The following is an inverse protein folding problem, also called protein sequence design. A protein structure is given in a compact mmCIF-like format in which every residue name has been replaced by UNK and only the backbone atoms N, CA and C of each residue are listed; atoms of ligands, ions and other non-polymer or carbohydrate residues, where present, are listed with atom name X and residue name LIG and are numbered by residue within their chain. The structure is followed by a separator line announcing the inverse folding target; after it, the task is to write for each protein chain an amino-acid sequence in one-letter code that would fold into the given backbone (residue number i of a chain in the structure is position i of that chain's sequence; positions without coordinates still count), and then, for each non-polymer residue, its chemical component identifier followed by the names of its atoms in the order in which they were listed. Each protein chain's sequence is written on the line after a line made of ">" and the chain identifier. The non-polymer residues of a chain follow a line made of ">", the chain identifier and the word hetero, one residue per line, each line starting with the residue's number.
data_IF_396965451213
#
_entry.id   IF_396965451213
#
_cell.length_a   1.000
_cell.length_b   1.000
_cell.length_c   1.000
_cell.angle_alpha   90.00
_cell.angle_beta   90.00
_cell.angle_gamma   90.00
#
_symmetry.space_group_name_H-M   'P 1'
#
loop_
_entity.id
_entity.type
_entity.pdbx_description
1 polymer ?
#
# COMPACT_ATOMS: atom_id res chain seq x y z
N UNK A 1 -19.17 47.36 -13.75
CA UNK A 1 -17.79 46.23 -13.70
C UNK A 1 -17.51 45.34 -12.88
N UNK A 2 -17.45 44.03 -12.78
CA UNK A 2 -17.62 43.26 -14.37
C UNK A 2 -18.62 41.93 -14.38
N UNK A 3 -19.22 42.32 -15.74
CA UNK A 3 -20.23 41.07 -15.81
C UNK A 3 -19.33 40.18 -16.65
N UNK A 4 -19.22 38.94 -15.99
CA UNK A 4 -18.40 37.87 -16.04
C UNK A 4 -18.69 37.30 -17.22
N UNK A 5 -17.55 36.71 -18.00
CA UNK A 5 -17.39 36.46 -19.95
C UNK A 5 -18.39 35.02 -18.90
N UNK A 6 -19.21 34.53 -19.01
CA UNK A 6 -19.63 33.09 -19.05
C UNK A 6 -20.41 32.29 -20.48
N UNK A 7 -20.57 32.96 -21.71
CA UNK A 7 -20.84 32.44 -22.77
C UNK A 7 -20.28 32.73 -23.90
N UNK A 8 -18.81 32.09 -23.82
CA UNK A 8 -18.18 32.45 -24.88
C UNK A 8 -17.01 30.61 -25.23
N UNK A 9 -17.41 29.64 -24.74
CA UNK A 9 -16.51 28.69 -24.00
C UNK A 9 -17.38 27.72 -25.84
N UNK A 10 -15.88 27.60 -26.63
CA UNK A 10 -16.30 26.68 -27.86
C UNK A 10 -16.82 25.70 -27.91
N UNK A 11 -18.32 25.15 -28.82
CA UNK A 11 -18.77 24.22 -28.47
C UNK A 11 -18.15 22.68 -28.01
N UNK A 12 -17.16 22.65 -29.00
CA UNK A 12 -15.57 21.37 -29.19
C UNK A 12 -15.49 21.42 -27.85
N UNK A 13 -15.58 22.53 -27.32
CA UNK A 13 -14.60 22.07 -25.68
C UNK A 13 -16.09 21.98 -24.75
N UNK A 14 -17.08 22.69 -24.76
CA UNK A 14 -18.56 21.91 -24.18
C UNK A 14 -18.88 20.43 -24.02
N UNK A 15 -18.75 20.04 -25.43
CA UNK A 15 -18.89 18.84 -26.02
C UNK A 15 -17.97 17.72 -25.31
N UNK A 16 -16.29 18.24 -24.58
CA UNK A 16 -15.72 17.09 -24.73
C UNK A 16 -15.62 16.88 -23.10
N UNK A 17 -15.88 18.36 -22.75
CA UNK A 17 -16.20 18.44 -21.39
C UNK A 17 -17.21 17.96 -20.58
N UNK A 18 -18.79 17.84 -20.70
CA UNK A 18 -19.74 17.77 -20.28
C UNK A 18 -20.24 16.54 -21.13
N UNK A 19 -19.43 15.36 -21.83
CA UNK A 19 -19.76 14.05 -22.55
C UNK A 19 -20.49 13.52 -20.60
N UNK A 20 -21.52 13.35 -20.87
CA UNK A 20 -22.22 12.89 -19.63
C UNK A 20 -21.84 11.43 -19.60
N UNK A 21 -22.04 10.57 -18.69
CA UNK A 21 -21.33 9.57 -17.63
C UNK A 21 -22.26 8.10 -18.25
N UNK A 22 -22.26 7.29 -18.79
CA UNK A 22 -22.95 6.18 -18.45
C UNK A 22 -23.86 5.85 -17.62
N UNK A 23 -25.40 6.06 -17.34
CA UNK A 23 -25.86 5.82 -16.20
C UNK A 23 -26.36 4.57 -15.54
N UNK A 24 -25.34 3.45 -16.45
CA UNK A 24 -25.52 2.05 -15.66
C UNK A 24 -24.56 1.46 -15.03
N UNK A 25 -23.75 2.37 -14.69
CA UNK A 25 -22.87 1.69 -13.79
C UNK A 25 -23.13 1.65 -12.22
N UNK A 26 -23.39 0.55 -11.69
CA UNK A 26 -23.52 0.38 -10.10
C UNK A 26 -22.49 0.50 -9.21
N UNK A 27 -22.71 1.77 -8.47
CA UNK A 27 -21.42 2.10 -7.87
C UNK A 27 -21.55 1.78 -7.04
N UNK A 28 -22.42 0.83 -5.48
CA UNK A 28 -22.57 0.19 -4.61
C UNK A 28 -21.29 -0.70 -5.02
N UNK A 29 -20.93 -1.31 -5.55
CA UNK A 29 -19.92 -2.56 -5.59
C UNK A 29 -18.42 -1.99 -5.74
N UNK A 30 -18.30 -0.48 -5.91
CA UNK A 30 -16.89 0.06 -6.29
C UNK A 30 -16.66 0.99 -4.33
N UNK A 31 -15.81 0.48 -4.14
CA UNK A 31 -15.04 1.07 -2.93
C UNK A 31 -15.16 2.72 -3.15
N UNK A 32 -15.20 3.39 -2.24
CA UNK A 32 -15.50 4.59 -2.69
C UNK A 32 -14.24 5.18 -1.58
N UNK A 33 -13.23 5.93 -2.66
CA UNK A 33 -12.39 6.67 -2.25
C UNK A 33 -12.19 7.97 -1.17
N UNK A 34 -11.89 7.51 0.13
CA UNK A 34 -11.89 7.97 1.14
C UNK A 34 -10.56 7.64 1.91
N UNK A 35 -10.04 8.91 2.57
CA UNK A 35 -8.90 8.80 3.53
C UNK A 35 -9.38 8.63 4.93
N UNK A 36 -7.96 8.61 5.92
CA UNK A 36 -8.45 8.70 7.22
C UNK A 36 -8.73 9.98 7.55
N UNK A 37 -9.72 10.12 8.59
CA UNK A 37 -10.50 11.70 9.20
C UNK A 37 -9.29 11.76 10.34
N UNK A 38 -8.82 12.53 10.04
CA UNK A 38 -7.92 12.90 11.66
C UNK A 38 -8.46 13.64 12.80
N UNK A 39 -9.68 14.24 12.65
CA UNK A 39 -10.85 14.83 13.41
C UNK A 39 -11.46 14.23 14.38
N UNK A 40 -11.47 12.49 13.67
CA UNK A 40 -12.47 11.57 14.41
C UNK A 40 -12.05 10.65 15.35
N UNK A 41 -10.89 10.79 15.79
CA UNK A 41 -9.91 9.99 16.81
C UNK A 41 -8.76 10.54 17.63
N UNK A 42 -8.43 11.02 18.46
CA UNK A 42 -7.52 11.23 19.26
C UNK A 42 -7.62 10.90 20.65
N UNK A 43 -6.48 9.98 20.89
CA UNK A 43 -4.85 9.81 19.78
C UNK A 43 -5.09 9.18 18.64
N UNK A 44 -4.21 9.37 17.72
CA UNK A 44 -4.24 9.28 16.16
C UNK A 44 -4.47 7.71 16.20
N UNK A 45 -5.06 6.92 15.78
CA UNK A 45 -5.36 5.50 15.77
C UNK A 45 -4.77 5.28 14.21
N UNK A 46 -3.55 4.24 14.82
CA UNK A 46 -2.44 4.33 13.44
C UNK A 46 -3.18 2.84 12.64
N UNK A 47 -4.15 2.19 13.49
CA UNK A 47 -4.02 0.87 12.61
C UNK A 47 -5.35 1.32 11.74
N UNK A 48 -5.87 2.60 12.05
CA UNK A 48 -7.20 2.52 11.36
C UNK A 48 -6.82 3.48 9.88
N UNK A 49 -5.31 4.60 10.17
CA UNK A 49 -5.09 5.05 9.62
C UNK A 49 -4.05 4.39 8.65
N UNK A 50 -4.11 2.78 8.83
CA UNK A 50 -3.35 2.12 7.82
C UNK A 50 -4.01 1.17 7.25
N UNK A 51 -5.30 1.13 7.88
CA UNK A 51 -6.45 0.33 6.84
C UNK A 51 -7.15 1.04 5.87
N UNK A 52 -7.18 2.57 5.97
CA UNK A 52 -8.01 3.52 5.20
C UNK A 52 -6.99 3.29 3.91
N UNK A 53 -5.91 2.98 3.86
CA UNK A 53 -4.72 3.01 2.81
C UNK A 53 -5.76 2.30 1.79
N UNK A 54 -6.37 0.98 1.94
CA UNK A 54 -7.05 0.32 0.89
C UNK A 54 -8.31 1.29 0.11
N UNK A 55 -8.83 2.12 0.69
CA UNK A 55 -9.85 3.02 0.21
C UNK A 55 -9.11 4.27 -0.12
N UNK A 56 -7.61 4.66 -0.37
CA UNK A 56 -6.63 6.11 -0.18
C UNK A 56 -6.59 6.01 -1.92
N UNK A 57 -6.33 5.78 -3.11
CA UNK A 57 -6.44 5.47 -3.98
C UNK A 57 -4.76 5.15 -4.53
N UNK A 58 -4.03 4.78 -5.22
CA UNK A 58 -2.60 4.79 -6.01
C UNK A 58 -2.11 3.81 -5.23
N UNK A 59 -0.89 3.93 -4.73
CA UNK A 59 0.31 3.11 -3.76
C UNK A 59 -0.24 2.70 -2.52
N UNK A 60 -1.02 3.83 -1.88
CA UNK A 60 -2.05 3.42 -0.67
C UNK A 60 -2.88 2.33 -1.09
N UNK A 61 -3.51 1.72 -2.02
CA UNK A 61 -4.70 0.72 -2.23
C UNK A 61 -3.88 -0.32 -2.57
N UNK A 62 -2.79 -0.34 -3.63
CA UNK A 62 -2.09 -1.68 -3.30
C UNK A 62 -1.40 -1.89 -2.31
N UNK A 63 -0.70 -0.88 -1.09
CA UNK A 63 -0.14 -1.55 0.37
C UNK A 63 -1.46 -2.06 1.07
N UNK A 64 -2.51 -1.51 0.95
CA UNK A 64 -4.04 -1.67 1.70
C UNK A 64 -4.18 -3.68 1.02
N UNK A 65 -4.06 -3.78 -0.06
CA UNK A 65 -4.32 -4.74 -0.57
C UNK A 65 -3.18 -5.98 -0.13
N UNK A 66 -1.88 -5.58 -0.38
CA UNK A 66 -0.63 -6.20 -0.09
C UNK A 66 -0.91 -6.86 2.07
N UNK A 67 -1.48 -5.90 2.42
CA UNK A 67 -1.96 -6.50 3.09
C UNK A 67 -2.86 -7.69 3.83
N UNK A 68 -4.02 -7.35 3.39
CA UNK A 68 -5.15 -8.36 3.12
C UNK A 68 -4.55 -9.38 2.64
N UNK A 69 -3.89 -9.82 1.15
CA UNK A 69 -3.54 -11.01 1.50
C UNK A 69 -2.27 -11.97 1.58
N UNK A 70 -1.39 -11.01 2.68
CA UNK A 70 -0.79 -11.36 3.58
C UNK A 70 -1.15 -12.02 4.42
N UNK A 71 -2.11 -11.82 5.26
CA UNK A 71 -3.44 -12.00 6.46
C UNK A 71 -3.64 -13.43 6.10
N UNK A 72 -4.52 -13.56 4.71
CA UNK A 72 -4.94 -14.63 3.57
C UNK A 72 -3.96 -15.89 3.71
N UNK A 73 -2.49 -15.21 3.29
CA UNK A 73 -1.59 -16.22 3.64
C UNK A 73 -0.74 -16.58 4.66
N UNK A 74 -1.62 -15.81 5.92
CA UNK A 74 -0.83 -16.61 7.65
C UNK A 74 -2.56 -17.35 8.14
N UNK A 75 -3.90 -17.11 7.09
CA UNK A 75 -4.56 -17.64 7.99
C UNK A 75 -4.88 -19.14 7.62
N UNK A 76 -4.42 -19.22 6.21
CA UNK A 76 -4.08 -20.59 5.29
C UNK A 76 -2.84 -21.22 5.11
N UNK A 77 -3.14 -22.71 5.51
CA UNK A 77 -2.08 -23.63 5.31
C UNK A 77 -1.03 -23.33 4.30
N UNK A 78 -0.72 -22.13 3.71
CA UNK A 78 0.11 -21.97 2.60
C UNK A 78 1.26 -22.10 2.88
N UNK A 79 2.28 -22.70 1.66
CA UNK A 79 4.15 -22.64 2.13
C UNK A 79 4.21 -21.01 1.53
N UNK A 80 4.91 -20.17 2.71
CA UNK A 80 4.92 -19.07 2.57
C UNK A 80 6.61 -18.97 2.13
N UNK A 81 6.57 -18.49 1.35
CA UNK A 81 8.01 -18.41 0.42
C UNK A 81 8.63 -16.58 0.60
N UNK A 82 10.22 -16.59 1.03
CA UNK A 82 10.15 -14.98 1.13
C UNK A 82 11.27 -14.67 0.46
N UNK A 83 11.34 -13.85 -0.29
CA UNK A 83 12.60 -12.78 -1.45
C UNK A 83 13.02 -12.08 -1.15
N UNK A 84 14.03 -11.36 -0.89
CA UNK A 84 14.53 -10.51 -0.42
C UNK A 84 16.37 -10.31 -1.09
N UNK A 85 16.24 -9.01 -1.70
CA UNK A 85 17.37 -8.69 -1.83
C UNK A 85 18.69 -8.19 -1.02
N UNK A 86 20.19 -8.57 -1.19
CA UNK A 86 20.70 -8.36 -0.43
C UNK A 86 20.98 -7.15 0.58
N UNK A 87 20.38 -5.61 -0.38
CA UNK A 87 20.51 -4.22 0.53
C UNK A 87 19.01 -4.23 1.25
N UNK A 88 18.33 -5.14 1.60
CA UNK A 88 17.35 -5.04 2.25
C UNK A 88 17.79 -5.99 4.31
N UNK A 89 19.36 -6.08 4.19
CA UNK A 89 19.67 -6.59 5.21
C UNK A 89 20.94 -5.81 5.53
N UNK A 90 21.05 -5.02 4.49
CA UNK A 90 22.06 -4.02 4.81
C UNK A 90 21.26 -2.68 5.75
N UNK A 91 19.66 -2.82 4.84
CA UNK A 91 19.28 -1.54 5.49
C UNK A 91 18.36 -2.33 7.14
N UNK A 92 17.72 -1.49 7.49
CA UNK A 92 16.82 -1.58 8.99
C UNK A 92 16.22 -2.86 8.95
N UNK A 93 15.46 -3.15 7.30
CA UNK A 93 14.96 -4.71 7.25
C UNK A 93 15.37 -5.99 8.00
N UNK A 94 16.39 -5.90 8.17
CA UNK A 94 17.00 -7.01 8.70
C UNK A 94 16.55 -7.60 9.99
N UNK A 95 15.97 -6.65 11.19
CA UNK A 95 15.39 -6.95 12.07
C UNK A 95 14.37 -7.89 11.66
N UNK A 96 13.21 -6.86 10.56
CA UNK A 96 11.43 -7.70 10.27
C UNK A 96 11.72 -8.90 10.20
N UNK A 97 12.70 -9.28 9.36
CA UNK A 97 12.89 -10.62 8.40
C UNK A 97 13.37 -11.64 9.86
N UNK A 98 14.60 -11.23 9.98
CA UNK A 98 14.32 -11.66 11.42
C UNK A 98 13.88 -12.47 12.05
N UNK A 99 12.55 -11.38 12.85
CA UNK A 99 11.72 -11.97 13.68
C UNK A 99 10.22 -12.91 12.58
N UNK A 100 10.01 -12.78 11.50
CA UNK A 100 9.33 -13.32 10.46
C UNK A 100 9.88 -14.78 10.49
N UNK A 101 11.22 -14.63 10.30
CA UNK A 101 12.14 -16.49 10.78
C UNK A 101 12.32 -17.02 12.10
N UNK A 102 12.20 -16.09 13.33
CA UNK A 102 12.35 -16.92 14.53
C UNK A 102 10.85 -17.26 14.94
N UNK A 103 10.25 -16.49 14.13
CA UNK A 103 8.67 -16.78 14.99
C UNK A 103 7.98 -18.22 13.94
N UNK A 104 8.66 -18.29 12.69
CA UNK A 104 8.32 -19.49 11.82
C UNK A 104 7.20 -19.02 11.12
N UNK A 105 6.98 -17.68 10.63
CA UNK A 105 6.00 -17.07 9.71
C UNK A 105 6.58 -17.56 8.17
N UNK A 106 7.53 -17.66 8.34
CA UNK A 106 8.28 -18.21 6.83
C UNK A 106 8.54 -19.31 6.58
N UNK A 107 8.15 -20.54 5.52
CA UNK A 107 9.25 -21.67 5.13
C UNK A 107 9.95 -21.55 4.50
N UNK A 108 10.40 -20.74 3.90
CA UNK A 108 11.38 -20.44 3.05
C UNK A 108 11.54 -19.45 2.58
N UNK A 109 13.20 -19.09 2.54
CA UNK A 109 13.55 -18.07 2.17
C UNK A 109 14.92 -17.90 1.05
N UNK A 110 14.95 -17.21 -0.27
CA UNK A 110 15.88 -17.01 -0.89
C UNK A 110 16.42 -15.30 -0.96
N UNK A 111 17.49 -15.40 -0.79
CA UNK A 111 18.28 -14.38 -1.26
C UNK A 111 19.73 -14.54 -2.11
N UNK A 112 20.42 -13.32 -2.34
CA UNK A 112 21.82 -13.21 -3.12
C UNK A 112 22.64 -13.40 -1.26
N UNK A 113 24.17 -14.15 -2.02
CA UNK A 113 25.18 -13.92 -0.95
C UNK A 113 24.63 -12.74 -0.23
N UNK A 114 25.21 -11.64 -0.32
CA UNK A 114 25.44 -10.72 0.51
C UNK A 114 23.95 -10.67 1.64
N UNK A 115 23.25 -10.92 1.27
CA UNK A 115 22.23 -10.98 2.12
C UNK A 115 22.41 -12.12 3.59
N UNK A 116 23.36 -13.10 3.19
CA UNK A 116 23.69 -13.91 4.67
C UNK A 116 25.11 -13.24 4.69
N UNK A 117 25.59 -12.94 4.29
CA UNK A 117 26.77 -12.17 4.61
C UNK A 117 27.32 -11.39 5.75
N UNK A 118 26.37 -10.45 5.52
CA UNK A 118 25.77 -9.13 6.24
C UNK A 118 25.25 -9.35 7.27
N UNK A 119 24.40 -10.37 7.32
CA UNK A 119 23.50 -10.82 8.40
C UNK A 119 24.51 -11.20 9.41
N UNK A 120 25.54 -12.37 9.54
CA UNK A 120 26.52 -12.33 9.98
C UNK A 120 27.53 -11.08 10.38
N UNK A 121 27.97 -10.19 9.45
CA UNK A 121 29.00 -9.38 9.95
C UNK A 121 28.18 -8.15 10.72
N UNK A 122 27.07 -7.80 10.41
CA UNK A 122 26.17 -7.27 11.60
C UNK A 122 26.17 -8.16 13.02
N UNK A 123 26.33 -9.48 13.60
CA UNK A 123 26.58 -9.85 14.85
C UNK A 123 28.32 -9.62 15.41
N UNK A 124 29.10 -9.30 14.49
CA UNK A 124 30.44 -9.27 14.52
C UNK A 124 30.81 -7.50 14.89
N UNK A 125 30.08 -6.68 13.87
CA UNK A 125 30.67 -5.01 13.95
C UNK A 125 28.80 -4.25 13.97
N UNK A 126 28.85 -3.21 14.48
CA UNK A 126 27.48 -2.28 13.75
C UNK A 126 27.51 -2.01 12.28
N UNK A 127 26.74 -1.95 11.74
CA UNK A 127 27.11 -1.25 10.32
C UNK A 127 25.80 0.21 10.15
#
# INVERSE_FOLDING_TARGET
>A
MSEARKDNAPAIALEAALKPTSSSIDLSAHLIVRGYDFNKSQPIDYFNLLRSYSTMGFQATNFGQACQQIDTMLETDSIIFLGYTSNMVSSGCRDIIRYLCQHKLIHVLVTTAGGIEEDFIKCLAPT
#
